data_IF_600472278004
#
_entry.id   IF_600472278004
#
_cell.length_a   1.000
_cell.length_b   1.000
_cell.length_c   1.000
_cell.angle_alpha   90.00
_cell.angle_beta   90.00
_cell.angle_gamma   90.00
#
_symmetry.space_group_name_H-M   'P 1'
#
loop_
_entity.id
_entity.type
_entity.pdbx_description
1 polymer ?
#
# COMPACT_ATOMS: atom_id res chain seq x y z
N UNK A 1 -6.33 3.98 26.22
CA UNK A 1 -6.67 4.06 24.87
C UNK A 1 -5.85 5.33 24.76
N UNK A 2 -4.58 5.96 24.08
CA UNK A 2 -4.51 6.82 23.47
C UNK A 2 -5.31 7.33 22.21
N UNK A 3 -5.97 9.02 22.55
CA UNK A 3 -6.59 9.37 20.98
C UNK A 3 -5.91 9.66 20.38
N UNK A 4 -5.99 9.06 18.69
CA UNK A 4 -4.63 9.43 17.80
C UNK A 4 -5.52 10.94 17.66
N UNK A 5 -4.05 11.60 17.00
CA UNK A 5 -4.59 13.00 17.11
C UNK A 5 -5.73 13.09 15.91
N UNK A 6 -7.16 14.46 15.83
CA UNK A 6 -7.86 14.30 14.51
C UNK A 6 -6.84 14.70 13.48
N UNK A 7 -7.17 14.02 12.46
CA UNK A 7 -6.99 14.51 10.98
C UNK A 7 -7.78 16.10 10.85
N UNK A 8 -6.59 17.01 10.45
CA UNK A 8 -7.14 18.19 9.66
C UNK A 8 -8.05 18.35 8.41
N UNK A 9 -8.89 18.34 8.55
CA UNK A 9 -10.12 18.19 7.28
C UNK A 9 -10.44 19.87 7.58
N UNK A 10 -9.50 20.30 6.49
CA UNK A 10 -9.65 21.77 5.92
C UNK A 10 -11.04 21.87 5.38
N UNK A 11 -12.05 22.25 5.36
CA UNK A 11 -13.62 22.55 4.91
C UNK A 11 -12.80 23.65 3.47
N UNK A 12 -13.42 22.74 2.30
CA UNK A 12 -13.93 23.53 1.23
C UNK A 12 -12.25 23.31 0.25
N UNK A 13 -11.28 22.40 0.78
CA UNK A 13 -10.60 21.73 0.29
C UNK A 13 -11.22 20.71 -1.25
N UNK A 14 -10.30 20.83 -2.59
CA UNK A 14 -11.18 20.03 -3.39
C UNK A 14 -10.49 18.66 -3.31
N UNK A 15 -11.82 17.76 -3.47
CA UNK A 15 -11.70 15.75 -3.17
C UNK A 15 -9.88 15.52 -3.87
N UNK A 16 -9.80 14.85 -3.21
CA UNK A 16 -8.34 14.32 -3.69
C UNK A 16 -6.81 14.40 -3.16
N UNK A 17 -7.12 15.32 -2.47
CA UNK A 17 -6.28 16.45 -1.61
C UNK A 17 -5.49 15.02 -1.23
N UNK A 18 -4.41 14.70 -0.99
CA UNK A 18 -3.79 14.09 0.15
C UNK A 18 -2.86 14.96 1.16
N UNK A 19 -3.58 14.81 2.34
CA UNK A 19 -2.98 15.22 3.84
C UNK A 19 -2.23 14.23 4.33
N UNK A 20 -1.12 14.63 4.79
CA UNK A 20 -0.24 13.39 5.15
C UNK A 20 -0.43 13.34 6.82
N UNK A 21 -1.14 12.07 7.48
CA UNK A 21 -1.23 12.15 8.72
C UNK A 21 0.42 12.59 9.31
N UNK A 22 -0.04 12.41 10.63
CA UNK A 22 1.29 12.93 11.77
C UNK A 22 2.20 11.72 12.15
N UNK A 23 1.86 10.72 11.62
CA UNK A 23 2.96 10.01 11.63
C UNK A 23 4.00 9.81 11.19
N UNK A 24 4.75 10.68 11.09
CA UNK A 24 5.95 11.49 9.89
C UNK A 24 7.31 10.81 11.05
N UNK A 25 7.33 9.93 11.64
CA UNK A 25 8.05 9.05 12.37
C UNK A 25 8.53 8.07 12.03
N UNK A 26 7.73 7.33 11.23
CA UNK A 26 8.03 5.58 11.04
C UNK A 26 8.95 5.78 9.31
N UNK A 27 10.10 4.90 9.14
CA UNK A 27 11.09 4.88 8.15
C UNK A 27 9.57 4.63 6.62
N UNK A 28 10.24 5.55 5.72
CA UNK A 28 9.52 5.35 3.98
C UNK A 28 10.35 3.91 4.02
N UNK A 29 9.69 3.05 2.97
CA UNK A 29 9.74 2.37 2.88
C UNK A 29 9.05 1.58 1.14
N UNK A 30 9.54 1.59 0.31
CA UNK A 30 8.84 1.26 -0.92
C UNK A 30 9.72 -0.38 -1.12
N UNK A 31 9.08 -1.59 -0.96
CA UNK A 31 9.39 -2.58 -1.18
C UNK A 31 8.38 -2.96 -2.68
N UNK A 32 9.58 -4.00 -3.57
CA UNK A 32 8.65 -4.82 -4.58
C UNK A 32 9.09 -6.20 -4.57
N UNK A 33 7.79 -7.10 -4.70
CA UNK A 33 7.99 -8.74 -4.58
C UNK A 33 7.42 -8.94 -5.74
N UNK A 34 8.16 -9.68 -6.50
CA UNK A 34 7.88 -10.07 -7.82
C UNK A 34 7.64 -11.75 -8.15
N UNK A 35 6.69 -11.98 -8.02
CA UNK A 35 6.47 -13.92 -8.30
C UNK A 35 5.69 -14.44 -9.39
N UNK A 36 6.00 -15.56 -9.06
CA UNK A 36 5.71 -16.78 -10.65
C UNK A 36 5.18 -17.95 -9.31
N UNK A 37 4.26 -19.17 -10.08
CA UNK A 37 5.00 -20.37 -9.67
C UNK A 37 6.23 -21.07 -9.02
N UNK A 38 7.34 -20.57 -9.95
CA UNK A 38 8.75 -21.36 -9.93
C UNK A 38 9.77 -20.22 -9.26
N UNK A 39 9.30 -18.89 -9.43
CA UNK A 39 10.60 -17.65 -8.64
C UNK A 39 9.79 -16.46 -7.70
N UNK A 40 10.43 -16.47 -7.09
CA UNK A 40 10.42 -15.01 -6.27
C UNK A 40 11.83 -13.99 -6.22
N UNK A 41 11.10 -12.77 -6.23
CA UNK A 41 12.10 -11.52 -6.43
C UNK A 41 11.80 -11.11 -5.52
N UNK A 42 12.78 -10.17 -4.80
CA UNK A 42 12.11 -9.19 -3.77
C UNK A 42 13.77 -8.16 -3.67
N UNK A 43 12.76 -6.88 -3.75
CA UNK A 43 13.41 -6.06 -3.68
C UNK A 43 12.88 -4.84 -2.69
N UNK A 44 13.77 -4.82 -1.62
CA UNK A 44 13.16 -3.85 -0.52
C UNK A 44 13.89 -2.58 -0.45
N UNK A 45 13.26 -1.56 -0.36
CA UNK A 45 13.86 -0.27 -0.25
C UNK A 45 14.29 0.57 -1.07
N UNK A 46 13.08 0.04 -2.09
CA UNK A 46 13.47 1.05 -3.90
C UNK A 46 13.27 2.41 -3.74
N UNK A 47 13.72 3.09 -4.62
CA UNK A 47 13.37 4.32 -4.88
C UNK A 47 12.65 4.19 -5.17
N UNK A 48 11.04 5.12 -5.13
CA UNK A 48 9.99 5.21 -5.96
C UNK A 48 9.97 4.94 -7.47
N UNK A 49 10.83 5.95 -8.22
CA UNK A 49 10.95 5.50 -9.83
C UNK A 49 11.23 4.38 -10.14
N UNK A 50 12.56 3.45 -9.70
CA UNK A 50 12.62 2.62 -9.66
C UNK A 50 11.75 1.51 -9.65
N UNK A 51 11.14 1.15 -8.48
CA UNK A 51 9.94 0.59 -8.27
C UNK A 51 8.36 0.52 -9.60
N UNK A 52 8.24 2.00 -9.91
CA UNK A 52 7.66 2.08 -10.66
C UNK A 52 8.04 1.48 -12.33
N UNK A 53 9.06 1.59 -12.70
CA UNK A 53 9.76 1.61 -13.80
C UNK A 53 10.01 -0.01 -13.80
N UNK A 54 9.95 -0.88 -12.70
CA UNK A 54 10.01 -2.12 -12.70
C UNK A 54 8.46 -2.79 -13.29
N UNK A 55 7.66 -1.85 -12.55
CA UNK A 55 6.44 -2.20 -12.44
C UNK A 55 5.83 -2.36 -14.38
N UNK A 56 5.84 -0.94 -14.87
CA UNK A 56 5.78 -0.67 -16.25
C UNK A 56 6.58 -1.60 -17.04
N UNK A 57 7.75 -2.39 -16.89
CA UNK A 57 8.45 -3.43 -17.46
C UNK A 57 7.82 -4.62 -17.57
N UNK A 58 6.99 -5.08 -16.85
CA UNK A 58 6.53 -5.98 -16.33
C UNK A 58 4.96 -6.24 -17.22
N UNK A 59 4.51 -4.89 -17.04
CA UNK A 59 3.35 -5.06 -17.49
C UNK A 59 2.96 -4.50 -18.81
N UNK A 60 4.17 -4.44 -19.92
CA UNK A 60 4.39 -4.33 -21.07
C UNK A 60 4.72 -4.79 -21.89
N UNK A 61 5.67 -5.62 -20.66
CA UNK A 61 6.11 -7.05 -21.35
C UNK A 61 5.32 -8.48 -20.37
N UNK A 62 4.48 -8.85 -20.31
CA UNK A 62 3.88 -9.85 -19.71
C UNK A 62 5.11 -11.43 -19.84
N UNK A 63 5.45 -11.60 -18.95
CA UNK A 63 6.39 -12.83 -18.77
C UNK A 63 5.93 -13.92 -18.83
N UNK A 64 5.57 -15.16 -19.29
CA UNK A 64 5.89 -16.33 -19.20
C UNK A 64 6.57 -17.17 -18.47
N UNK A 65 6.35 -18.07 -16.92
CA UNK A 65 4.62 -17.54 -17.16
C UNK A 65 4.47 -16.37 -16.50
N UNK A 66 3.06 -16.56 -16.34
CA UNK A 66 2.82 -14.82 -15.61
C UNK A 66 3.13 -14.66 -14.25
N UNK A 67 3.53 -13.54 -14.03
CA UNK A 67 4.02 -12.91 -12.60
C UNK A 67 2.81 -11.84 -12.22
N UNK A 68 2.94 -11.94 -10.77
CA UNK A 68 2.30 -10.83 -9.61
C UNK A 68 3.31 -10.27 -9.05
N UNK A 69 2.91 -8.71 -9.70
CA UNK A 69 3.97 -7.65 -8.69
C UNK A 69 3.23 -7.62 -7.23
N UNK A 70 3.51 -7.23 -6.21
CA UNK A 70 3.06 -6.38 -5.00
C UNK A 70 4.33 -5.45 -4.55
N UNK A 71 3.90 -4.40 -4.95
CA UNK A 71 4.48 -3.04 -4.15
C UNK A 71 3.71 -2.77 -2.83
N UNK A 72 4.37 -2.72 -1.99
CA UNK A 72 4.36 -2.58 -0.61
C UNK A 72 5.15 -1.31 -0.31
N UNK A 73 3.84 -0.09 0.09
CA UNK A 73 4.43 1.27 0.55
C UNK A 73 3.99 1.08 2.03
N UNK A 74 5.10 1.50 3.04
CA UNK A 74 5.26 1.92 4.00
C UNK A 74 5.83 3.17 4.64
N UNK A 75 4.77 3.59 5.54
CA UNK A 75 4.46 5.08 6.05
C UNK A 75 4.12 6.06 5.02
N UNK A 76 2.94 6.51 5.58
CA UNK A 76 1.91 7.50 4.65
C UNK A 76 2.00 8.97 5.10
N UNK A 77 3.50 9.44 5.67
CA UNK A 77 3.82 11.00 5.47
C UNK A 77 4.22 11.30 4.33
N UNK A 78 4.54 11.07 3.02
CA UNK A 78 5.32 11.63 2.06
C UNK A 78 3.86 11.62 1.01
N UNK A 79 2.85 12.79 1.17
CA UNK A 79 2.36 12.95 -0.12
C UNK A 79 2.80 13.24 -1.14
N UNK A 80 3.94 13.52 -1.65
CA UNK A 80 4.07 13.54 -2.94
C UNK A 80 4.91 11.67 -3.52
N UNK A 81 4.91 11.49 -2.70
CA UNK A 81 5.57 9.90 -3.08
C UNK A 81 4.06 9.58 -3.35
N UNK A 82 2.82 9.35 -2.55
CA UNK A 82 1.95 8.57 -2.83
C UNK A 82 0.59 9.24 -3.83
N UNK A 83 1.34 10.65 -3.93
CA UNK A 83 0.55 11.24 -5.37
C UNK A 83 1.50 10.39 -6.28
N UNK A 84 2.49 10.72 -7.00
CA UNK A 84 3.52 9.79 -7.77
C UNK A 84 3.01 8.24 -7.86
N UNK A 85 3.04 7.85 -7.31
CA UNK A 85 2.44 6.35 -7.10
C UNK A 85 0.82 6.23 -7.87
N UNK A 86 0.33 6.88 -7.21
CA UNK A 86 -1.39 7.14 -7.30
C UNK A 86 -1.53 7.44 -8.66
N UNK A 87 -1.06 8.55 -9.33
CA UNK A 87 -1.12 9.18 -10.57
C UNK A 87 0.32 8.21 -11.61
N UNK A 88 0.61 7.69 -11.40
CA UNK A 88 1.54 6.31 -12.09
C UNK A 88 0.98 5.04 -12.41
N UNK A 89 -0.04 4.81 -11.27
CA UNK A 89 -1.12 3.70 -11.57
C UNK A 89 -2.05 3.73 -11.60
N UNK A 90 -2.80 4.98 -12.15
CA UNK A 90 -4.05 5.44 -12.27
C UNK A 90 -5.04 5.02 -11.38
N UNK A 91 -4.54 4.96 -9.81
CA UNK A 91 -5.42 4.64 -8.85
C UNK A 91 -6.73 6.02 -8.65
N UNK A 92 -7.55 6.05 -8.38
CA UNK A 92 -8.81 6.73 -8.54
C UNK A 92 -8.15 7.94 -6.84
N UNK A 93 -8.42 9.06 -7.02
CA UNK A 93 -8.40 10.18 -6.56
C UNK A 93 -8.53 10.26 -4.85
N UNK A 94 -10.38 9.72 -5.23
CA UNK A 94 -10.79 9.68 -3.47
C UNK A 94 -10.13 7.90 -3.34
N UNK A 95 -10.15 7.55 -3.56
CA UNK A 95 -9.07 6.10 -3.12
C UNK A 95 -8.22 6.52 -2.35
N UNK A 96 -7.39 6.95 -2.88
CA UNK A 96 -5.69 7.85 -2.22
C UNK A 96 -5.89 8.77 -1.31
N UNK A 97 -7.16 9.24 -1.02
CA UNK A 97 -7.30 10.06 -0.10
C UNK A 97 -7.51 9.08 1.09
N UNK A 98 -8.85 8.38 0.67
CA UNK A 98 -9.08 7.19 1.54
C UNK A 98 -7.26 6.57 2.09
N UNK A 99 -5.96 6.41 1.87
CA UNK A 99 -5.84 5.78 2.20
C UNK A 99 -4.46 6.64 3.27
N UNK A 100 -4.79 8.01 3.09
CA UNK A 100 -4.11 8.71 4.44
C UNK A 100 -4.84 9.12 5.69
N UNK A 101 -7.08 8.72 5.04
CA UNK A 101 -7.62 9.12 5.90
C UNK A 101 -7.80 7.55 7.43
N UNK A 102 -6.85 7.42 7.95
CA UNK A 102 -6.72 6.41 9.13
C UNK A 102 -8.23 5.84 10.12
N UNK A 103 -9.41 6.25 9.12
CA UNK A 103 -10.60 6.23 10.37
C UNK A 103 -11.21 4.89 9.00
N UNK A 104 -10.95 4.83 7.91
CA UNK A 104 -12.08 3.72 6.99
C UNK A 104 -12.49 2.84 7.45
N UNK A 105 -13.29 2.39 7.15
CA UNK A 105 -14.43 1.06 7.78
C UNK A 105 -13.75 0.16 6.67
N UNK A 106 -13.70 -1.07 6.98
CA UNK A 106 -13.39 -2.42 5.94
C UNK A 106 -14.77 -2.33 5.23
N UNK A 107 -14.39 -2.68 4.09
CA UNK A 107 -15.19 -2.08 2.44
C UNK A 107 -14.01 -2.67 1.48
N UNK A 108 -15.27 -3.19 0.43
CA UNK A 108 -14.77 -3.11 -0.95
C UNK A 108 -15.54 -2.26 -1.92
N UNK A 109 -14.19 -1.54 -2.36
CA UNK A 109 -14.96 -0.25 -3.21
C UNK A 109 -14.50 -0.55 -5.02
N UNK A 110 -15.38 -0.81 -6.07
CA UNK A 110 -14.97 -1.10 -7.50
C UNK A 110 -15.08 -0.08 -8.11
N UNK A 111 -13.56 0.39 -8.69
CA UNK A 111 -13.35 1.02 -9.51
C UNK A 111 -13.22 0.30 -10.99
N UNK A 112 -13.01 0.91 -12.07
CA UNK A 112 -13.33 -0.08 -13.67
C UNK A 112 -11.98 -0.52 -13.99
N UNK A 113 -10.81 0.16 -13.04
CA UNK A 113 -9.41 -0.22 -13.39
C UNK A 113 -9.01 -0.94 -12.30
N UNK A 114 -9.19 -0.79 -10.93
CA UNK A 114 -8.68 -1.69 -10.18
C UNK A 114 -10.19 -1.94 -8.56
N UNK A 115 -9.67 -2.39 -7.63
CA UNK A 115 -10.72 -3.04 -6.61
C UNK A 115 -9.68 -1.96 -5.39
N UNK A 116 -10.32 -1.46 -4.60
CA UNK A 116 -9.75 -0.59 -3.31
C UNK A 116 -10.59 -1.35 -2.14
N UNK A 117 -9.41 -1.80 -1.23
CA UNK A 117 -10.08 -2.70 0.00
C UNK A 117 -9.18 -2.21 1.14
N UNK A 118 -9.65 -1.21 1.55
CA UNK A 118 -9.65 -0.61 3.52
C UNK A 118 -9.58 -1.79 4.32
N UNK A 119 -8.58 -2.15 5.35
CA UNK A 119 -8.81 -2.97 6.12
C UNK A 119 -8.17 -2.16 7.69
N UNK A 120 -8.55 -2.69 8.94
CA UNK A 120 -8.27 -2.76 10.02
C UNK A 120 -7.30 -4.19 10.43
N UNK A 121 -5.98 -3.53 11.07
CA UNK A 121 -5.29 -4.87 11.57
C UNK A 121 -5.59 -4.41 12.91
N UNK A 122 -5.37 -5.71 13.45
CA UNK A 122 -5.05 -5.52 14.77
C UNK A 122 -3.94 -5.98 15.82
N UNK A 123 -3.02 -4.91 16.00
CA UNK A 123 -1.92 -5.13 16.71
C UNK A 123 -1.95 -5.16 18.02
N UNK A 124 -0.92 -5.94 18.81
CA UNK A 124 -0.92 -6.04 20.22
C UNK A 124 0.70 -5.93 20.47
N UNK A 125 0.69 -4.75 21.05
CA UNK A 125 1.57 -4.10 21.58
C UNK A 125 1.70 -4.72 22.91
N UNK A 126 2.34 -4.49 24.09
CA UNK A 126 3.13 -5.31 25.57
C UNK A 126 1.64 -5.33 26.41
N UNK A 127 0.67 -3.90 26.40
CA UNK A 127 -0.44 -3.86 26.92
C UNK A 127 -1.52 -2.77 26.33
N UNK A 128 -1.21 -2.96 25.71
CA UNK A 128 -2.48 -1.62 24.16
C UNK A 128 -2.82 -2.77 23.08
N UNK A 129 -4.18 -2.85 22.97
CA UNK A 129 -4.50 -3.49 21.55
C UNK A 129 -4.88 -1.99 20.64
N UNK A 130 -3.97 -1.87 19.58
CA UNK A 130 -4.35 -0.97 18.44
C UNK A 130 -4.64 -1.21 17.58
N UNK A 131 -5.08 -0.58 16.56
CA UNK A 131 -5.71 -0.46 15.17
C UNK A 131 -4.77 0.40 14.18
N UNK A 132 -3.88 -0.37 13.36
CA UNK A 132 -3.69 0.35 12.00
C UNK A 132 -4.01 0.16 10.73
N UNK A 133 -4.44 0.56 10.09
CA UNK A 133 -4.78 0.96 8.81
C UNK A 133 -4.13 0.03 7.38
N UNK A 134 -4.58 -0.99 6.90
CA UNK A 134 -3.76 -1.68 5.34
C UNK A 134 -4.72 -1.50 4.20
N UNK A 135 -4.55 -0.32 3.47
CA UNK A 135 -5.36 -0.43 2.30
C UNK A 135 -4.35 -0.84 1.00
N UNK A 136 -5.18 -1.66 0.43
CA UNK A 136 -4.84 -2.48 -0.27
C UNK A 136 -5.51 -2.05 -1.93
N UNK A 137 -4.68 -2.11 -2.87
CA UNK A 137 -5.34 -1.68 -4.60
C UNK A 137 -5.21 -3.34 -5.52
N UNK A 138 -5.75 -3.93 -5.54
CA UNK A 138 -5.74 -5.03 -6.71
C UNK A 138 -5.70 -4.28 -7.98
N UNK A 139 -4.73 -4.12 -8.97
CA UNK A 139 -4.89 -4.49 -10.46
C UNK A 139 -4.35 -5.72 -10.83
N UNK A 140 -4.91 -5.96 -12.16
CA UNK A 140 -4.79 -7.30 -12.71
C UNK A 140 -3.54 -8.28 -12.37
N UNK A 141 -2.70 -8.08 -12.72
CA UNK A 141 -1.36 -8.54 -12.43
C UNK A 141 -0.79 -7.62 -10.87
N UNK A 142 -1.11 -6.70 -9.97
CA UNK A 142 -0.44 -5.92 -9.65
C UNK A 142 -1.07 -5.82 -8.39
N UNK A 143 -0.82 -6.18 -6.97
CA UNK A 143 -1.10 -5.64 -5.79
C UNK A 143 0.04 -4.32 -5.26
N UNK A 144 -1.05 -3.18 -4.52
CA UNK A 144 -0.49 -2.29 -4.45
C UNK A 144 -0.94 -2.54 -2.46
N UNK A 145 0.19 -2.26 -1.59
CA UNK A 145 -0.16 -1.87 -0.68
C UNK A 145 0.32 -0.73 -0.01
N UNK A 146 -0.60 -0.22 0.67
CA UNK A 146 -0.34 0.92 1.67
C UNK A 146 -0.19 0.26 3.45
N UNK A 147 0.84 0.84 4.10
CA UNK A 147 0.57 0.82 5.50
C UNK A 147 1.05 1.82 6.42
N UNK A 148 0.49 2.26 7.38
CA UNK A 148 0.63 3.14 8.14
C UNK A 148 2.25 3.45 8.99
N UNK A 149 2.51 2.15 9.30
CA UNK A 149 4.06 1.99 10.05
C UNK A 149 4.52 0.87 9.19
N UNK A 150 6.01 0.66 9.57
CA UNK A 150 7.16 -0.13 9.46
C UNK A 150 6.34 -1.40 9.82
N UNK A 151 6.44 -2.09 10.03
CA UNK A 151 6.63 -3.60 10.64
C UNK A 151 5.10 -4.42 10.03
N UNK A 152 5.48 -5.78 10.24
CA UNK A 152 4.83 -6.80 9.29
C UNK A 152 4.40 -7.42 9.78
N UNK A 153 3.02 -7.09 9.38
CA UNK A 153 1.72 -7.71 9.60
C UNK A 153 1.04 -8.47 8.16
N UNK A 154 2.15 -8.45 7.22
CA UNK A 154 2.41 -9.37 5.55
C UNK A 154 3.34 -9.78 6.01
N UNK A 155 4.22 -10.25 6.79
CA UNK A 155 5.17 -11.31 6.76
C UNK A 155 5.23 -12.61 6.36
N UNK A 156 3.63 -12.79 7.29
CA UNK A 156 3.25 -14.41 6.69
C UNK A 156 2.94 -14.99 5.88
N UNK A 157 2.76 -13.38 4.88
CA UNK A 157 1.91 -13.75 3.84
C UNK A 157 3.13 -13.85 2.74
N UNK A 158 4.50 -13.13 2.94
CA UNK A 158 5.86 -13.03 2.00
C UNK A 158 6.16 -14.68 2.49
N UNK A 159 6.15 -15.27 3.41
CA UNK A 159 7.18 -16.28 4.11
C UNK A 159 6.14 -17.22 2.95
N UNK A 160 4.86 -17.43 3.15
CA UNK A 160 4.18 -18.09 2.46
C UNK A 160 4.85 -18.84 1.03
N UNK A 161 4.51 -17.17 0.09
CA UNK A 161 5.28 -16.93 -0.94
C UNK A 161 6.56 -17.30 -1.70
N UNK A 162 7.89 -16.94 -0.23
CA UNK A 162 8.83 -17.16 -0.29
C UNK A 162 8.85 -18.95 -0.79
N UNK A 163 8.40 -19.56 0.30
CA UNK A 163 8.10 -21.23 0.45
C UNK A 163 7.06 -21.77 -0.78
N UNK A 164 6.75 -21.23 -1.91
CA UNK A 164 5.77 -21.58 -3.16
C UNK A 164 4.58 -22.17 -2.54
N UNK A 165 4.37 -22.10 -0.71
CA UNK A 165 2.86 -22.55 -0.37
C UNK A 165 1.80 -22.05 -0.41
N UNK A 166 1.30 -21.70 -1.85
CA UNK A 166 -0.17 -20.67 -2.06
C UNK A 166 -1.29 -22.01 -2.57
#
# INVERSE_FOLDING_TARGET
MKKRPAQHIIPGMPPGIIIPSDSAQHPRGVDLLTYSADAVDERPGLAVDDALAAIRAVTQAPATPPQVLWLNVSGLADAQLLKKIGEALTLHPLAMEDVVSLRQRPRVDNYDSHLYIPLKILQQDDNALTFNQLSIFLLNNLVVTFQEQTGDVLDAVRLRIRHGSG
#
